data_IF_517015368799
#
_entry.id   IF_517015368799
#
_cell.length_a   1.000
_cell.length_b   1.000
_cell.length_c   1.000
_cell.angle_alpha   90.00
_cell.angle_beta   90.00
_cell.angle_gamma   90.00
#
_symmetry.space_group_name_H-M   'P 1'
#
loop_
_entity.id
_entity.type
_entity.pdbx_description
1 polymer ?
#
# COMPACT_ATOMS: atom_id res chain seq x y z
N UNK A 1 5.79 14.42 -9.40
CA UNK A 1 6.67 15.20 -9.05
C UNK A 1 7.20 16.03 -10.38
N UNK A 2 7.11 17.23 -10.48
CA UNK A 2 8.09 17.34 -12.06
C UNK A 2 9.81 17.16 -11.72
N UNK A 3 10.20 16.00 -12.58
CA UNK A 3 11.85 16.09 -12.43
C UNK A 3 12.35 16.82 -12.22
N UNK A 4 12.32 18.05 -13.43
CA UNK A 4 12.98 19.38 -13.66
C UNK A 4 13.45 20.29 -12.44
N UNK A 5 12.26 20.22 -11.22
CA UNK A 5 12.05 21.15 -10.02
C UNK A 5 12.48 20.19 -9.37
N UNK A 6 12.44 19.23 -9.22
CA UNK A 6 12.04 18.27 -8.09
C UNK A 6 13.31 17.39 -7.57
N UNK A 7 14.30 17.75 -6.11
CA UNK A 7 15.10 16.69 -5.66
C UNK A 7 14.60 15.27 -5.60
N UNK A 8 15.79 14.97 -6.36
CA UNK A 8 15.08 13.10 -6.10
C UNK A 8 14.96 12.47 -4.47
N UNK A 9 15.08 12.99 -3.72
CA UNK A 9 14.47 12.99 -2.41
C UNK A 9 13.47 13.27 -1.91
N UNK A 10 12.74 14.25 -2.76
CA UNK A 10 11.28 14.78 -2.74
C UNK A 10 10.49 14.14 -3.72
N UNK A 11 10.95 13.92 -4.69
CA UNK A 11 10.25 12.81 -5.62
C UNK A 11 9.81 11.54 -5.28
N UNK A 12 11.43 10.94 -4.33
CA UNK A 12 11.18 9.54 -4.14
C UNK A 12 9.59 9.12 -2.65
N UNK A 13 9.43 10.27 -2.40
CA UNK A 13 8.36 10.42 -1.16
C UNK A 13 7.53 10.51 -1.94
N UNK A 14 6.82 11.07 -2.98
CA UNK A 14 6.00 11.22 -3.50
C UNK A 14 5.58 10.33 -5.14
N UNK A 15 6.23 8.87 -4.99
CA UNK A 15 6.13 8.18 -6.25
C UNK A 15 5.18 6.87 -5.96
N UNK A 16 4.47 6.28 -6.66
CA UNK A 16 3.50 5.86 -6.58
C UNK A 16 3.92 4.54 -5.25
N UNK A 17 5.09 3.84 -5.28
CA UNK A 17 5.20 2.83 -4.45
C UNK A 17 5.63 3.53 -3.51
N UNK A 18 5.99 4.30 -2.81
CA UNK A 18 5.65 5.04 -1.09
C UNK A 18 4.40 5.51 -0.82
N UNK A 19 3.01 5.54 -2.05
CA UNK A 19 2.11 5.57 -1.93
C UNK A 19 1.37 4.43 -1.06
N UNK A 20 1.28 3.68 -2.70
CA UNK A 20 0.84 1.99 -2.19
C UNK A 20 1.40 1.36 -0.83
N UNK A 21 2.93 1.68 -0.55
CA UNK A 21 2.94 1.81 0.75
C UNK A 21 2.46 2.03 1.95
N UNK A 22 2.49 3.41 1.94
CA UNK A 22 1.68 3.53 3.10
C UNK A 22 0.14 3.47 3.20
N UNK A 23 -0.40 3.03 2.37
CA UNK A 23 -1.83 2.74 1.84
C UNK A 23 -2.15 1.05 2.83
N UNK A 24 -0.78 0.49 2.42
CA UNK A 24 -0.66 -1.25 2.97
C UNK A 24 -0.73 -0.84 4.59
N UNK A 25 -0.01 0.16 4.86
CA UNK A 25 0.61 -0.22 6.25
C UNK A 25 -0.33 0.37 6.72
N UNK A 26 -1.61 1.52 6.65
CA UNK A 26 -2.40 2.25 6.99
C UNK A 26 -3.82 1.16 7.44
N UNK A 27 -3.63 -0.50 6.27
CA UNK A 27 -4.61 -0.99 5.71
C UNK A 27 -4.33 -2.02 7.01
N UNK A 28 -3.01 -2.44 7.15
CA UNK A 28 -2.57 -3.59 7.89
C UNK A 28 -2.39 -3.00 9.86
N UNK A 29 -2.28 -1.66 9.95
CA UNK A 29 -2.80 -1.16 11.30
C UNK A 29 -3.80 -1.22 11.56
N UNK A 30 -5.06 -1.38 10.59
CA UNK A 30 -6.42 -1.21 11.06
C UNK A 30 -6.88 -2.44 10.87
N UNK A 31 -5.92 -3.68 10.38
CA UNK A 31 -5.94 -5.18 10.85
C UNK A 31 -5.56 -5.25 11.82
N UNK A 32 -4.89 -4.92 12.77
CA UNK A 32 -4.06 -5.28 14.12
C UNK A 32 -5.09 -4.29 15.34
N UNK A 33 -5.64 -3.63 14.98
CA UNK A 33 -6.68 -3.01 15.57
C UNK A 33 -8.22 -3.95 15.70
N UNK A 34 -8.33 -4.36 14.61
CA UNK A 34 -9.72 -5.38 14.09
C UNK A 34 -9.51 -6.97 15.02
N UNK A 35 -7.92 -7.07 14.88
CA UNK A 35 -7.78 -8.68 15.61
C UNK A 35 -7.72 -7.94 16.72
N UNK A 36 -6.91 -6.87 17.98
CA UNK A 36 -7.69 -6.49 19.31
C UNK A 36 -8.65 -6.92 19.23
N UNK A 37 -9.75 -5.85 18.85
CA UNK A 37 -11.12 -6.08 19.03
C UNK A 37 -12.05 -7.72 19.05
N UNK A 38 -10.76 -8.53 18.76
CA UNK A 38 -11.78 -9.58 18.49
C UNK A 38 -13.06 -9.83 17.19
N UNK A 39 -12.49 -9.05 16.09
CA UNK A 39 -13.56 -9.06 14.86
C UNK A 39 -12.61 -9.97 13.79
N UNK A 40 -11.08 -10.26 13.95
CA UNK A 40 -10.39 -11.53 13.07
C UNK A 40 -9.33 -11.91 14.40
N UNK A 41 -8.97 -12.97 13.74
CA UNK A 41 -8.08 -13.95 14.35
C UNK A 41 -6.98 -13.14 14.57
N UNK A 42 -5.54 -12.92 15.46
CA UNK A 42 -4.75 -12.61 15.25
C UNK A 42 -3.92 -12.85 14.44
N UNK A 43 -3.65 -14.12 13.99
CA UNK A 43 -2.95 -15.00 12.78
C UNK A 43 -3.25 -14.28 11.75
N UNK A 44 -4.85 -13.82 11.34
CA UNK A 44 -4.58 -13.25 10.40
C UNK A 44 -4.40 -11.49 10.00
N UNK A 45 -3.89 -10.78 11.25
CA UNK A 45 -3.76 -9.79 11.47
C UNK A 45 -1.83 -9.84 10.88
N UNK A 46 -0.97 -10.79 11.65
CA UNK A 46 -0.16 -11.41 11.43
C UNK A 46 0.27 -11.59 9.95
N UNK A 47 -0.50 -12.36 9.08
CA UNK A 47 -0.63 -13.11 7.98
C UNK A 47 -0.62 -11.67 7.01
N UNK A 48 -0.68 -10.92 7.18
CA UNK A 48 -0.88 -9.32 6.26
C UNK A 48 0.52 -8.75 6.15
N UNK A 49 0.79 -8.49 7.65
CA UNK A 49 2.35 -7.46 8.10
C UNK A 49 3.54 -8.54 7.37
N UNK A 50 3.41 -10.11 7.46
CA UNK A 50 4.36 -10.94 7.18
C UNK A 50 4.46 -11.02 5.48
N UNK A 51 3.24 -10.80 4.71
CA UNK A 51 3.26 -10.72 3.12
C UNK A 51 3.62 -9.51 2.72
N UNK A 52 3.26 -8.40 3.28
CA UNK A 52 3.15 -7.11 2.88
C UNK A 52 4.13 -5.89 3.39
N UNK A 53 4.84 -6.70 4.56
CA UNK A 53 5.98 -6.10 5.00
C UNK A 53 7.29 -6.26 3.81
N UNK A 54 6.97 -7.42 3.11
CA UNK A 54 7.88 -7.47 2.25
C UNK A 54 7.84 -7.59 0.75
N UNK A 55 6.69 -6.86 0.73
CA UNK A 55 5.75 -6.74 -0.40
C UNK A 55 6.75 -6.08 -1.44
N UNK A 56 6.63 -6.25 -3.00
CA UNK A 56 7.24 -5.48 -3.95
C UNK A 56 5.93 -4.98 -4.78
N UNK A 57 5.63 -3.54 -4.68
CA UNK A 57 4.37 -3.14 -5.45
C UNK A 57 4.97 -2.80 -6.99
N UNK A 58 4.21 -3.55 -7.54
CA UNK A 58 4.00 -3.07 -9.45
C UNK A 58 3.11 -2.38 -9.64
N UNK A 59 3.56 -1.52 -10.31
CA UNK A 59 2.79 -0.02 -10.34
C UNK A 59 1.95 -0.31 -11.94
N UNK A 60 2.69 -0.89 -12.44
CA UNK A 60 2.28 -0.99 -13.53
C UNK A 60 1.29 -2.05 -13.68
N UNK A 61 1.63 -3.13 -13.20
CA UNK A 61 0.47 -3.94 -12.44
C UNK A 61 -1.44 -3.21 -12.02
N UNK A 62 -0.61 -2.37 -11.05
CA UNK A 62 -1.47 -1.73 -10.73
C UNK A 62 -2.43 -0.56 -11.39
N UNK A 63 -1.75 -0.11 -12.15
CA UNK A 63 -2.17 0.72 -12.83
C UNK A 63 -3.24 -0.01 -14.29
N UNK A 64 -2.86 -1.14 -14.73
CA UNK A 64 -3.44 -1.97 -16.01
C UNK A 64 -4.80 -2.34 -15.13
N UNK A 65 -4.93 -2.50 -13.81
CA UNK A 65 -6.21 -3.09 -12.67
C UNK A 65 -7.14 -1.99 -13.11
N UNK A 66 -6.36 -0.86 -12.38
CA UNK A 66 -7.06 0.86 -12.46
C UNK A 66 -7.64 1.24 -13.38
N UNK A 67 -7.45 0.88 -14.84
CA UNK A 67 -7.45 1.22 -15.84
C UNK A 67 -9.09 0.19 -16.13
N UNK A 68 -9.24 -0.80 -15.77
CA UNK A 68 -10.34 -1.79 -15.99
C UNK A 68 -11.46 -1.10 -14.69
N UNK A 69 -11.50 -1.59 -13.38
CA UNK A 69 -11.87 -0.89 -12.52
C UNK A 69 -12.28 0.77 -12.34
N UNK A 70 -11.63 1.27 -13.07
CA UNK A 70 -11.69 2.32 -12.71
C UNK A 70 -11.93 3.10 -11.42
N UNK A 71 -10.65 2.24 -10.53
CA UNK A 71 -10.73 2.76 -8.75
C UNK A 71 -9.25 2.33 -8.41
N UNK A 72 -8.99 3.49 -8.05
CA UNK A 72 -7.48 3.15 -7.72
C UNK A 72 -7.07 2.73 -6.11
N UNK A 73 -7.86 2.78 -5.41
CA UNK A 73 -7.93 1.79 -4.00
C UNK A 73 -7.60 0.33 -4.53
N UNK A 74 -8.26 -0.37 -5.08
CA UNK A 74 -9.12 -1.56 -5.40
C UNK A 74 -8.27 -1.94 -6.31
N UNK A 75 -7.97 -1.66 -6.72
CA UNK A 75 -6.33 -1.64 -8.34
C UNK A 75 -5.36 -2.46 -7.27
#
# INVERSE_FOLDING_TARGET
MIPRYSRPEMAAIWSPETRFRIWFEIEAHAANAMAELGKIPKEAAQKIWDKGRTATFDVARIDAIEAEVKHDVIA
#
